data_IF_631749756829
#
_entry.id   IF_631749756829
#
_cell.length_a   1.000
_cell.length_b   1.000
_cell.length_c   1.000
_cell.angle_alpha   90.00
_cell.angle_beta   90.00
_cell.angle_gamma   90.00
#
_symmetry.space_group_name_H-M   'P 1'
#
loop_
_entity.id
_entity.type
_entity.pdbx_description
1 polymer ?
#
# COMPACT_ATOMS: atom_id res chain seq x y z
N UNK A 1 -0.64 5.93 -18.56
CA UNK A 1 -0.61 4.83 -18.05
C UNK A 1 -1.35 4.94 -16.34
N UNK A 2 -2.44 4.70 -16.15
CA UNK A 2 -2.73 5.12 -14.86
C UNK A 2 -2.47 5.02 -13.61
N UNK A 3 -2.17 5.36 -12.56
CA UNK A 3 -1.95 5.20 -11.62
C UNK A 3 -2.81 4.11 -11.07
N UNK A 4 -2.50 2.94 -10.68
CA UNK A 4 -3.19 2.30 -9.82
C UNK A 4 -3.44 2.47 -8.41
N UNK A 5 -3.87 3.49 -7.97
CA UNK A 5 -4.03 3.94 -6.71
C UNK A 5 -4.37 3.24 -5.56
N UNK A 6 -3.84 2.95 -4.72
CA UNK A 6 -5.04 2.79 -3.17
C UNK A 6 -4.77 3.87 -2.09
N UNK A 7 -5.87 3.68 -1.36
CA UNK A 7 -6.02 4.23 0.23
C UNK A 7 -5.05 3.86 0.94
N UNK A 8 -4.41 3.79 1.52
CA UNK A 8 -3.77 3.02 3.00
C UNK A 8 -3.95 4.36 4.13
N UNK A 9 -4.53 3.16 4.57
CA UNK A 9 -5.23 3.63 6.75
C UNK A 9 -4.23 2.87 7.02
N UNK A 10 -3.26 3.73 8.11
CA UNK A 10 -2.69 3.04 9.22
C UNK A 10 -3.43 3.08 10.31
N UNK A 11 -3.57 1.08 11.04
CA UNK A 11 -4.48 1.36 12.49
C UNK A 11 -4.10 2.09 13.52
N UNK A 12 -3.13 2.67 13.45
CA UNK A 12 -2.72 4.05 14.42
C UNK A 12 -2.53 5.38 13.64
N UNK A 13 -3.08 6.26 14.40
CA UNK A 13 -3.28 7.87 13.92
C UNK A 13 -1.68 8.20 14.00
N UNK A 14 -0.84 7.93 13.61
CA UNK A 14 0.47 8.34 14.30
C UNK A 14 1.26 8.28 12.59
N UNK A 15 2.39 9.40 12.66
CA UNK A 15 3.15 9.11 11.31
C UNK A 15 4.12 7.76 11.48
N UNK A 16 4.45 7.26 10.33
CA UNK A 16 5.12 6.47 10.14
C UNK A 16 6.77 7.21 10.08
N UNK A 17 7.84 6.31 11.01
CA UNK A 17 8.96 6.90 11.09
C UNK A 17 9.97 5.87 10.16
N UNK A 18 10.87 6.23 9.31
CA UNK A 18 12.37 5.67 9.19
C UNK A 18 12.20 4.15 9.83
N UNK A 19 12.06 2.74 8.69
CA UNK A 19 12.68 1.79 9.47
C UNK A 19 11.64 1.23 10.50
N UNK A 20 10.62 1.75 10.32
CA UNK A 20 8.83 1.45 11.36
C UNK A 20 8.21 0.38 10.50
N UNK A 21 8.09 -0.93 10.85
CA UNK A 21 7.49 -2.08 10.49
C UNK A 21 6.08 -1.80 11.19
N UNK A 22 4.52 -1.44 10.39
CA UNK A 22 3.34 -1.23 10.96
C UNK A 22 2.07 -1.93 10.00
N UNK A 23 1.09 -2.67 10.21
CA UNK A 23 -0.14 -2.96 9.72
C UNK A 23 -0.86 -1.60 9.15
N UNK A 24 -1.30 -2.13 7.96
CA UNK A 24 -1.82 -0.96 7.13
C UNK A 24 -3.05 -2.01 6.24
N UNK A 25 -4.37 -1.00 6.62
CA UNK A 25 -5.33 -1.45 5.31
C UNK A 25 -5.20 -0.69 4.23
N UNK A 26 -5.15 -1.21 2.79
CA UNK A 26 -5.10 -0.85 1.65
C UNK A 26 -6.56 -0.95 0.91
N UNK A 27 -7.09 0.01 0.44
CA UNK A 27 -8.46 0.26 -0.39
C UNK A 27 -8.17 0.75 -1.71
N UNK A 28 -9.06 -0.43 -2.82
CA UNK A 28 -8.88 0.33 -3.82
C UNK A 28 -9.25 1.43 -3.99
N UNK A 29 -8.52 2.78 -5.08
CA UNK A 29 -9.51 3.68 -5.49
C UNK A 29 -10.44 3.42 -6.89
N UNK A 30 -10.17 2.29 -7.72
CA UNK A 30 -10.46 1.38 -8.83
C UNK A 30 -10.85 0.25 -8.34
N UNK A 31 -11.87 -0.19 -9.09
CA UNK A 31 -12.66 -1.40 -8.99
C UNK A 31 -11.33 -2.33 -9.78
N UNK A 32 -11.13 -1.83 -10.20
CA UNK A 32 -9.80 -2.68 -11.12
C UNK A 32 -9.12 -3.75 -10.43
N UNK A 33 -9.44 -5.00 -10.25
CA UNK A 33 -8.89 -6.66 -9.69
C UNK A 33 -7.41 -6.40 -9.15
N UNK A 34 -7.01 -6.50 -8.00
CA UNK A 34 -6.05 -6.45 -7.63
C UNK A 34 -5.10 -7.83 -8.13
N UNK A 35 -4.85 -8.08 -9.26
CA UNK A 35 -4.43 -9.70 -9.75
C UNK A 35 -3.29 -9.27 -9.77
N UNK A 36 -2.41 -8.24 -9.91
CA UNK A 36 -0.83 -7.92 -10.35
C UNK A 36 -0.60 -7.54 -8.82
N UNK A 37 -1.19 -8.14 -7.67
CA UNK A 37 -1.04 -7.53 -6.49
C UNK A 37 -0.44 -9.35 -6.03
N UNK A 38 1.24 -9.39 -5.73
CA UNK A 38 1.42 -10.56 -5.54
C UNK A 38 2.72 -10.09 -3.82
N UNK A 39 2.16 -11.35 -2.58
CA UNK A 39 3.15 -11.22 -1.35
C UNK A 39 4.80 -11.29 -1.86
N UNK A 40 5.49 -10.31 -1.23
CA UNK A 40 7.17 -10.16 -1.82
C UNK A 40 7.28 -8.99 -2.60
N UNK A 41 6.18 -8.17 -3.29
CA UNK A 41 6.63 -7.23 -4.04
C UNK A 41 6.47 -5.95 -3.38
N UNK A 42 7.41 -4.77 -4.37
CA UNK A 42 7.71 -3.84 -3.10
C UNK A 42 7.01 -2.62 -4.34
N UNK A 43 6.42 -2.00 -3.53
CA UNK A 43 5.36 -1.00 -3.66
C UNK A 43 5.80 0.68 -3.89
N UNK A 44 5.87 1.45 -4.13
CA UNK A 44 6.99 2.82 -4.09
C UNK A 44 5.26 3.37 -3.39
N UNK A 45 5.92 4.35 -2.29
CA UNK A 45 4.77 5.34 -1.12
C UNK A 45 4.96 6.67 -2.01
N UNK A 46 3.91 7.46 -1.96
CA UNK A 46 3.82 8.57 -2.79
C UNK A 46 3.52 9.67 -2.32
N UNK A 47 4.08 10.46 -1.82
CA UNK A 47 3.07 12.07 -0.95
C UNK A 47 3.06 13.24 -2.16
N UNK A 48 1.95 12.98 -2.82
CA UNK A 48 1.46 13.86 -4.05
C UNK A 48 2.35 13.11 -5.43
N UNK A 49 2.75 13.95 -6.36
CA UNK A 49 3.93 13.20 -7.28
C UNK A 49 5.47 12.93 -6.90
N UNK A 50 5.53 12.66 -5.41
CA UNK A 50 7.17 12.55 -4.56
C UNK A 50 7.33 10.85 -4.59
N UNK A 51 7.77 10.49 -4.60
CA UNK A 51 8.19 8.82 -3.96
C UNK A 51 8.70 9.31 -2.50
N UNK A 52 8.63 8.72 -1.41
CA UNK A 52 9.24 8.64 -0.25
C UNK A 52 9.45 7.62 0.75
N UNK A 53 9.53 6.35 -0.26
CA UNK A 53 9.67 4.60 0.47
C UNK A 53 9.44 3.98 -0.39
N UNK A 54 9.38 2.61 0.03
CA UNK A 54 8.64 2.03 -0.32
C UNK A 54 8.20 0.54 0.69
N UNK A 55 6.99 0.70 0.14
CA UNK A 55 6.48 -0.74 1.61
C UNK A 55 7.07 -2.23 0.66
N UNK A 56 7.23 -3.04 1.37
CA UNK A 56 6.69 -4.71 0.77
C UNK A 56 5.62 -5.48 1.74
N UNK A 57 5.12 -6.11 0.55
CA UNK A 57 3.86 -7.11 0.55
C UNK A 57 4.04 -8.42 1.58
N UNK A 58 4.00 -8.10 2.94
CA UNK A 58 4.29 -9.55 3.66
C UNK A 58 3.45 -10.48 3.56
N UNK A 59 2.02 -10.09 3.42
CA UNK A 59 1.09 -11.37 3.47
C UNK A 59 -0.40 -10.40 2.80
N UNK A 60 -1.09 -11.05 1.88
CA UNK A 60 -2.17 -10.65 1.38
C UNK A 60 -3.56 -11.53 1.56
N UNK A 61 -4.15 -11.12 2.50
CA UNK A 61 -5.87 -11.50 3.51
C UNK A 61 -7.12 -11.17 2.01
N UNK A 62 -7.83 -12.27 1.73
CA UNK A 62 -8.69 -12.03 1.05
C UNK A 62 -9.90 -12.37 1.59
N UNK A 63 -10.81 -11.39 1.77
CA UNK A 63 -11.89 -11.17 1.74
C UNK A 63 -13.10 -11.85 0.91
N UNK A 64 -13.91 -13.60 1.59
CA UNK A 64 -14.33 -13.35 0.31
C UNK A 64 -16.23 -13.35 0.42
#
# INVERSE_FOLDING_TARGET
MALDGALVTLDDAGPLVPGQEKEAVVEPLLSEPWQHVAQGMEIPMHAGARVIGSARILEIVRIL
#
